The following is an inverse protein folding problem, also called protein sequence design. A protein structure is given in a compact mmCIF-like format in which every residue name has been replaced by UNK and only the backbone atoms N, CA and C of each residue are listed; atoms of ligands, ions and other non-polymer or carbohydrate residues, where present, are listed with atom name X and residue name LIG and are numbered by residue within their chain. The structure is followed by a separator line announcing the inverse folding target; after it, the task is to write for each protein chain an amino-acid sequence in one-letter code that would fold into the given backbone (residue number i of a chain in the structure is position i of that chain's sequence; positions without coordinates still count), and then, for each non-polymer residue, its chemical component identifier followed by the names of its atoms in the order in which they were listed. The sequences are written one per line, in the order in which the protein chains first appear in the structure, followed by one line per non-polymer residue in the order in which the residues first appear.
data_IF_772269825912
#
_entry.id   IF_772269825912
#
_cell.length_a   1.000
_cell.length_b   1.000
_cell.length_c   1.000
_cell.angle_alpha   90.00
_cell.angle_beta   90.00
_cell.angle_gamma   90.00
#
_symmetry.space_group_name_H-M   'P 1'
#
loop_
_entity.id
_entity.type
_entity.pdbx_description
1 polymer ?
#
# COMPACT_ATOMS: atom_id res chain seq x y z
N UNK A 1 13.20 11.24 8.21
CA UNK A 1 12.35 10.25 7.47
C UNK A 1 11.95 10.08 6.16
N UNK A 2 12.28 8.87 5.67
CA UNK A 2 12.37 8.41 4.18
C UNK A 2 11.77 7.48 3.84
N UNK A 3 10.22 8.58 2.86
CA UNK A 3 9.07 7.44 2.69
C UNK A 3 9.12 6.47 1.83
N UNK A 4 10.28 6.84 1.06
CA UNK A 4 10.77 5.85 0.01
C UNK A 4 11.19 4.90 0.16
N UNK A 5 11.95 4.43 1.59
CA UNK A 5 12.04 3.64 2.45
C UNK A 5 11.63 2.31 3.08
N UNK A 6 10.51 3.17 3.25
CA UNK A 6 9.07 2.28 4.00
C UNK A 6 8.06 1.90 3.15
N UNK A 7 7.97 0.33 3.06
CA UNK A 7 7.36 -0.33 2.61
C UNK A 7 5.18 -0.05 2.66
N UNK A 8 5.41 0.32 4.11
CA UNK A 8 3.85 0.93 4.28
C UNK A 8 3.25 2.21 3.52
N UNK A 9 4.34 3.17 3.24
CA UNK A 9 3.66 4.06 2.84
C UNK A 9 4.04 4.36 1.26
N UNK A 10 4.38 2.96 0.83
CA UNK A 10 4.61 2.64 -0.77
C UNK A 10 2.79 2.23 -1.05
N UNK A 11 2.74 0.71 0.07
CA UNK A 11 1.04 0.86 -0.30
C UNK A 11 0.54 1.74 -0.03
N UNK A 12 0.27 2.35 0.69
CA UNK A 12 -0.87 4.02 0.79
C UNK A 12 -0.77 4.64 -0.01
N UNK A 13 0.75 4.33 -1.12
CA UNK A 13 0.78 5.68 -2.03
C UNK A 13 -0.46 4.84 -3.27
N UNK A 14 -0.49 3.21 -3.43
CA UNK A 14 -1.40 2.75 -3.81
C UNK A 14 -2.78 2.47 -3.88
N UNK A 15 -2.91 2.11 -2.72
CA UNK A 15 -4.52 2.47 -2.10
C UNK A 15 -4.87 3.95 -2.45
N UNK A 16 -4.20 4.92 -2.19
CA UNK A 16 -4.48 6.57 -3.07
C UNK A 16 -5.11 6.39 -4.37
N UNK A 17 -3.92 5.83 -4.93
CA UNK A 17 -4.51 5.56 -6.63
C UNK A 17 -5.35 4.84 -7.37
N UNK A 18 -5.18 3.96 -6.38
CA UNK A 18 -7.08 2.96 -6.94
C UNK A 18 -7.98 3.30 -6.68
N UNK A 19 -8.50 4.66 -6.01
CA UNK A 19 -9.51 4.85 -5.61
C UNK A 19 -9.92 5.57 -4.33
N UNK A 20 -8.66 5.54 -3.26
CA UNK A 20 -8.95 6.32 -2.33
C UNK A 20 -7.97 8.16 -2.21
N UNK A 21 -9.06 8.47 -3.18
CA UNK A 21 -9.05 9.84 -3.72
C UNK A 21 -9.66 10.87 -2.07
N UNK A 22 -9.48 12.41 -2.81
CA UNK A 22 -9.91 12.87 -1.85
C UNK A 22 -11.49 13.28 -2.17
N UNK A 23 -12.17 12.64 -1.22
CA UNK A 23 -13.49 12.62 -1.00
C UNK A 23 -14.03 12.55 0.38
N UNK A 24 -14.79 13.44 0.29
CA UNK A 24 -16.11 13.97 1.52
C UNK A 24 -16.61 12.79 1.91
N UNK A 25 -16.05 11.96 3.09
CA UNK A 25 -17.38 10.73 3.43
C UNK A 25 -18.15 11.48 5.03
N UNK A 26 -19.26 11.31 4.92
CA UNK A 26 -19.97 11.82 5.78
C UNK A 26 -20.37 10.77 6.79
N UNK A 27 -19.55 9.42 7.49
CA UNK A 27 -19.09 9.07 8.84
C UNK A 27 -17.96 8.30 8.92
N UNK A 28 -17.44 8.06 9.64
CA UNK A 28 -15.99 7.40 10.45
C UNK A 28 -16.56 5.71 9.31
N UNK A 29 -17.57 5.37 9.31
CA UNK A 29 -17.43 3.79 8.78
C UNK A 29 -17.74 3.85 7.11
N UNK A 30 -18.06 4.61 6.53
CA UNK A 30 -18.07 5.04 4.92
C UNK A 30 -16.51 5.04 4.90
N UNK A 31 -15.82 5.55 5.86
CA UNK A 31 -14.43 5.30 5.42
C UNK A 31 -13.64 4.24 5.31
N UNK A 32 -14.33 3.62 6.32
CA UNK A 32 -13.64 1.92 6.83
C UNK A 32 -13.94 1.31 5.41
N UNK A 33 -15.03 1.37 5.45
CA UNK A 33 -15.77 0.63 4.11
C UNK A 33 -15.21 0.47 2.40
N UNK A 34 -14.83 1.95 2.08
CA UNK A 34 -14.41 2.23 1.69
C UNK A 34 -12.30 1.61 1.50
N UNK A 35 -11.78 2.02 2.36
CA UNK A 35 -10.42 1.49 2.42
C UNK A 35 -10.67 -0.28 2.07
N UNK A 36 -11.94 -0.55 2.88
CA UNK A 36 -11.90 -2.17 2.90
C UNK A 36 -12.37 -3.12 1.51
N UNK A 37 -13.07 -2.11 0.71
CA UNK A 37 -12.93 -2.45 -0.51
C UNK A 37 -12.16 -2.16 -1.32
N UNK A 38 -10.94 -0.85 -1.35
CA UNK A 38 -9.91 -1.05 -2.07
C UNK A 38 -8.81 -1.88 -1.84
N UNK A 39 -8.32 -2.51 -0.18
CA UNK A 39 -7.92 -3.49 0.05
C UNK A 39 -8.05 -4.77 -0.29
N UNK A 40 -9.54 -4.87 -0.54
CA UNK A 40 -10.40 -6.59 -1.34
C UNK A 40 -9.59 -6.97 -2.41
N UNK A 41 -9.75 -5.44 -2.94
CA UNK A 41 -9.21 -5.53 -4.60
C UNK A 41 -7.48 -5.38 -5.12
N UNK A 42 -6.87 -5.23 -3.70
CA UNK A 42 -5.35 -5.19 -3.97
C UNK A 42 -5.02 -7.25 -3.85
N UNK A 43 -4.14 -7.82 -5.03
CA UNK A 43 -3.99 -8.79 -5.13
C UNK A 43 -2.42 -9.18 -4.50
N UNK A 44 -2.19 -10.37 -3.71
CA UNK A 44 -0.91 -10.14 -3.29
C UNK A 44 0.30 -10.01 -4.37
N UNK A 45 -0.33 -10.49 -5.73
CA UNK A 45 1.07 -10.11 -6.68
C UNK A 45 1.30 -8.13 -6.90
N UNK A 46 0.54 -7.86 -6.72
CA UNK A 46 0.34 -6.21 -6.96
C UNK A 46 0.95 -6.00 -5.86
N UNK A 47 0.73 -6.59 -4.53
CA UNK A 47 1.86 -5.63 -3.21
C UNK A 47 2.69 -6.19 -3.21
N UNK A 48 3.61 -7.50 -3.55
CA UNK A 48 4.82 -7.43 -4.04
C UNK A 48 5.29 -7.02 -5.17
N UNK A 49 4.70 -6.29 -6.22
CA UNK A 49 5.09 -5.72 -7.18
C UNK A 49 5.49 -4.25 -6.53
N UNK A 50 4.67 -3.64 -5.59
CA UNK A 50 4.92 -2.24 -5.11
C UNK A 50 6.05 -2.16 -3.71
N UNK A 51 6.02 -3.35 -2.81
CA UNK A 51 7.20 -3.54 -2.11
C UNK A 51 8.06 -3.78 -1.98
N UNK A 52 8.59 -4.64 -3.05
CA UNK A 52 9.33 -5.68 -3.29
C UNK A 52 11.00 -4.26 -3.69
N UNK A 53 11.89 -4.29 -3.38
CA UNK A 53 12.72 -3.63 -3.62
C UNK A 53 14.60 -4.19 -3.57
N UNK A 54 15.28 -4.56 -4.54
CA UNK A 54 16.35 -5.71 -4.42
C UNK A 54 17.29 -5.14 -3.34
N UNK A 55 17.17 -3.86 -2.79
CA UNK A 55 18.34 -4.36 -1.41
C UNK A 55 17.57 -4.43 -0.48
N UNK A 56 16.13 -4.68 -0.30
CA UNK A 56 15.67 -5.47 1.07
C UNK A 56 15.94 -6.73 1.37
N UNK A 57 16.33 -7.33 -0.23
CA UNK A 57 16.99 -9.07 0.14
C UNK A 57 18.04 -9.55 -0.75
N UNK A 58 18.88 -8.21 -0.85
CA UNK A 58 20.43 -8.24 -0.97
C UNK A 58 21.23 -8.70 0.15
N UNK A 59 21.01 -8.15 1.33
CA UNK A 59 21.86 -8.89 2.60
C UNK A 59 21.37 -10.02 3.12
N UNK A 60 20.55 -10.78 2.38
CA UNK A 60 20.11 -12.02 2.53
C UNK A 60 20.52 -13.46 1.83
N UNK A 61 21.51 -12.86 1.10
CA UNK A 61 22.54 -13.38 0.14
C UNK A 61 23.92 -13.82 0.50
N UNK A 62 24.04 -13.84 1.89
CA UNK A 62 25.43 -14.15 2.72
C UNK A 62 24.92 -15.54 2.93
N UNK A 63 25.58 -16.73 2.36
CA UNK A 63 25.75 -18.05 2.88
C UNK A 63 25.25 -18.78 3.67
#
# INVERSE_FOLDING_TARGET
YTPEMNPIEQVWTEIRKRGFKNKAFKTLEEVIDKLQEVIQNLHWSDLKSIVHREWLFSDFEFQ
#
